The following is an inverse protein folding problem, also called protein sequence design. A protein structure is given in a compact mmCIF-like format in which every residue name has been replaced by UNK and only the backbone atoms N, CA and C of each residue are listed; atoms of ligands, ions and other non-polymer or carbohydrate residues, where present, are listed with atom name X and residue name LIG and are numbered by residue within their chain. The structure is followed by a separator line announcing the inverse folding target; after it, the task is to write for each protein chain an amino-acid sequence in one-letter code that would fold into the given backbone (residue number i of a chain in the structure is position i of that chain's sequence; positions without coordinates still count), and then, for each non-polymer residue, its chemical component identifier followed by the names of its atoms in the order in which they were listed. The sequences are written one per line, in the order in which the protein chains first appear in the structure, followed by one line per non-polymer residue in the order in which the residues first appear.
data_IF_329399038260
#
_entry.id   IF_329399038260
#
_cell.length_a   1.000
_cell.length_b   1.000
_cell.length_c   1.000
_cell.angle_alpha   90.00
_cell.angle_beta   90.00
_cell.angle_gamma   90.00
#
_symmetry.space_group_name_H-M   'P 1'
#
loop_
_entity.id
_entity.type
_entity.pdbx_description
1 polymer ?
#
# COMPACT_ATOMS: atom_id res chain seq x y z
N UNK A 1 -7.88 -19.25 18.13
CA UNK A 1 -8.03 -17.92 18.64
C UNK A 1 -6.46 -17.66 18.14
N UNK A 2 -5.88 -17.43 18.49
CA UNK A 2 -4.40 -16.92 18.20
C UNK A 2 -3.54 -17.06 16.61
N UNK A 3 -4.03 -18.90 16.10
CA UNK A 3 -3.69 -18.80 14.38
C UNK A 3 -4.59 -18.32 13.65
N UNK A 4 -5.66 -17.52 13.78
CA UNK A 4 -6.63 -17.00 13.64
C UNK A 4 -6.08 -15.71 13.29
N UNK A 5 -6.03 -15.09 14.69
CA UNK A 5 -5.27 -13.65 14.58
C UNK A 5 -3.75 -13.72 14.20
N UNK A 6 -3.08 -14.48 14.09
CA UNK A 6 -1.94 -14.41 12.99
C UNK A 6 -1.97 -14.27 11.92
N UNK A 7 -2.76 -15.04 10.91
CA UNK A 7 -3.45 -15.00 9.82
C UNK A 7 -3.55 -13.51 9.35
N UNK A 8 -4.88 -12.97 10.83
CA UNK A 8 -5.35 -11.71 10.47
C UNK A 8 -4.23 -10.82 10.55
N UNK A 9 -3.17 -10.89 10.94
CA UNK A 9 -2.26 -9.68 11.15
C UNK A 9 -1.16 -9.74 10.09
N UNK A 10 -0.86 -11.30 9.70
CA UNK A 10 -0.18 -11.49 7.95
C UNK A 10 -0.99 -10.90 7.15
N UNK A 11 -2.39 -10.58 7.01
CA UNK A 11 -3.21 -10.76 5.37
C UNK A 11 -3.54 -8.69 5.78
N UNK A 12 -3.34 -8.52 6.78
CA UNK A 12 -3.68 -7.00 7.09
C UNK A 12 -1.90 -6.49 7.20
N UNK A 13 -1.09 -6.81 7.40
CA UNK A 13 0.55 -6.33 7.11
C UNK A 13 0.35 -6.59 5.71
N UNK A 14 0.50 -7.92 4.72
CA UNK A 14 0.53 -8.26 3.24
C UNK A 14 -0.33 -6.81 2.71
N UNK A 15 -1.26 -6.24 3.18
CA UNK A 15 -2.22 -5.53 2.42
C UNK A 15 -1.75 -3.96 2.64
N UNK A 16 -0.81 -4.00 3.84
CA UNK A 16 -0.38 -3.07 4.52
C UNK A 16 0.86 -2.53 3.51
N UNK A 17 1.62 -3.81 3.06
CA UNK A 17 3.13 -3.96 2.37
C UNK A 17 2.79 -3.75 1.05
N UNK A 18 1.56 -4.60 0.74
CA UNK A 18 1.19 -4.01 -0.86
C UNK A 18 1.45 -2.64 -1.51
N UNK A 19 0.72 -1.74 -0.83
CA UNK A 19 0.86 -0.39 -1.57
C UNK A 19 2.37 -0.06 -1.43
N UNK A 20 2.92 -0.13 -0.53
CA UNK A 20 4.24 0.66 0.28
C UNK A 20 4.65 -0.36 -1.05
N UNK A 21 4.86 -1.76 -1.52
CA UNK A 21 6.12 -2.42 -2.47
C UNK A 21 5.39 -1.92 -3.79
N UNK A 22 4.43 -1.54 -4.20
CA UNK A 22 3.68 -1.36 -5.11
C UNK A 22 4.58 0.31 -5.75
N UNK A 23 3.94 1.45 -4.81
CA UNK A 23 4.74 3.09 -4.74
C UNK A 23 6.28 2.54 -5.33
N UNK A 24 7.12 1.75 -4.27
CA UNK A 24 8.53 1.11 -3.99
C UNK A 24 8.98 0.82 -5.30
N UNK A 25 8.12 0.18 -5.85
CA UNK A 25 8.44 -0.87 -6.96
C UNK A 25 8.93 -0.55 -8.59
N UNK A 26 7.50 0.81 -8.37
CA UNK A 26 7.39 1.76 -9.49
C UNK A 26 8.48 2.83 -8.93
N UNK A 27 9.04 2.89 -7.87
CA UNK A 27 10.31 4.03 -7.73
C UNK A 27 11.16 3.84 -8.66
N UNK A 28 11.66 2.08 -7.95
CA UNK A 28 12.88 1.55 -8.45
C UNK A 28 12.88 1.51 -9.83
N UNK A 29 12.13 0.74 -10.42
CA UNK A 29 11.89 0.73 -11.58
C UNK A 29 11.91 1.99 -12.53
N UNK A 30 11.26 2.84 -12.09
CA UNK A 30 11.24 4.04 -12.46
C UNK A 30 13.04 4.85 -12.38
N UNK A 31 13.49 4.52 -11.21
CA UNK A 31 15.00 5.11 -11.50
C UNK A 31 16.13 4.12 -12.14
N UNK A 32 16.14 2.54 -12.29
CA UNK A 32 16.11 1.86 -13.61
C UNK A 32 16.25 2.48 -14.80
N UNK A 33 15.39 2.55 -15.13
CA UNK A 33 15.13 3.13 -16.58
C UNK A 33 15.48 4.29 -17.25
N UNK A 34 16.04 5.42 -15.74
CA UNK A 34 16.53 6.97 -15.59
C UNK A 34 17.93 6.47 -16.30
N UNK A 35 18.73 5.14 -15.76
CA UNK A 35 19.71 4.81 -16.19
C UNK A 35 19.92 4.60 -17.50
N UNK A 36 18.79 4.33 -18.58
CA UNK A 36 18.86 4.05 -19.66
C UNK A 36 18.35 5.25 -20.64
N UNK A 37 19.58 5.77 -21.55
CA UNK A 37 19.61 6.74 -22.33
C UNK A 37 18.22 6.51 -22.92
N UNK A 38 17.49 7.50 -23.42
CA UNK A 38 15.73 7.69 -24.20
C UNK A 38 14.66 7.30 -23.04
N UNK A 39 14.76 6.85 -22.12
CA UNK A 39 13.55 7.04 -21.15
C UNK A 39 13.65 8.05 -19.99
N UNK A 40 14.46 8.96 -20.25
CA UNK A 40 14.76 9.93 -18.48
C UNK A 40 13.88 10.67 -18.60
N UNK A 41 13.31 11.06 -20.21
CA UNK A 41 12.51 12.34 -19.80
C UNK A 41 11.03 11.76 -19.46
N UNK A 42 10.36 10.68 -19.64
CA UNK A 42 9.16 9.82 -18.94
C UNK A 42 9.37 9.29 -17.94
N UNK A 43 10.93 9.03 -17.38
CA UNK A 43 10.95 8.74 -15.83
C UNK A 43 10.65 9.74 -15.13
N UNK A 44 11.37 10.90 -15.61
CA UNK A 44 11.54 12.27 -14.55
C UNK A 44 9.71 12.24 -14.52
N UNK A 45 9.31 12.41 -15.64
CA UNK A 45 7.50 13.14 -15.44
C UNK A 45 6.54 12.65 -15.18
N UNK A 46 7.19 10.96 -14.71
CA UNK A 46 6.27 9.92 -13.85
C UNK A 46 6.89 10.02 -12.72
N UNK A 47 7.47 10.32 -12.27
CA UNK A 47 8.74 10.54 -10.82
C UNK A 47 7.73 11.68 -10.23
N UNK A 48 8.03 12.39 -11.29
CA UNK A 48 6.87 13.77 -10.11
C UNK A 48 5.51 13.95 -10.23
N UNK A 49 4.57 12.81 -11.31
CA UNK A 49 3.49 12.82 -10.65
C UNK A 49 3.02 12.07 -9.70
N UNK A 50 4.00 11.26 -9.45
CA UNK A 50 4.07 10.33 -7.91
C UNK A 50 4.10 11.16 -6.89
N UNK A 51 5.29 11.87 -6.65
CA UNK A 51 5.88 12.90 -5.93
C UNK A 51 4.44 13.81 -5.39
N UNK A 52 3.78 14.21 -6.98
CA UNK A 52 2.73 15.91 -6.39
C UNK A 52 1.37 14.09 -5.81
N UNK A 53 1.33 13.27 -6.58
CA UNK A 53 -0.05 12.49 -5.82
C UNK A 53 0.23 12.32 -4.39
N UNK A 54 1.48 11.88 -4.24
CA UNK A 54 1.98 11.75 -2.55
C UNK A 54 1.87 12.93 -2.04
N UNK A 55 2.26 14.29 -1.85
CA UNK A 55 2.20 15.60 -1.24
C UNK A 55 0.46 15.83 -1.43
N UNK A 56 -0.49 15.26 -2.17
CA UNK A 56 -1.76 15.87 -2.05
C UNK A 56 -1.87 15.12 -1.05
N UNK A 57 -2.25 14.17 -0.52
CA UNK A 57 -2.27 13.44 0.50
C UNK A 57 -1.62 13.37 1.76
N UNK A 58 0.13 14.11 1.60
CA UNK A 58 0.84 14.72 2.60
C UNK A 58 0.81 15.71 3.58
N UNK A 59 -0.31 16.73 3.50
CA UNK A 59 -0.37 17.90 3.27
C UNK A 59 0.77 18.83 2.93
N UNK A 60 1.56 18.18 1.63
CA UNK A 60 2.61 18.96 1.07
C UNK A 60 4.21 18.29 1.11
N UNK A 61 3.83 17.00 1.62
CA UNK A 61 5.01 15.86 2.43
C UNK A 61 5.06 14.86 1.69
N UNK A 62 5.84 14.21 0.86
CA UNK A 62 5.23 13.31 0.25
C UNK A 62 5.46 12.03 1.10
N UNK A 63 6.91 11.73 2.44
CA UNK A 63 6.15 10.77 3.16
C UNK A 63 5.23 10.15 4.14
N UNK A 64 4.53 11.99 4.15
CA UNK A 64 3.54 11.87 5.07
C UNK A 64 2.66 11.09 4.04
N UNK A 65 2.16 11.45 2.46
CA UNK A 65 1.29 11.02 2.57
C UNK A 65 1.49 9.74 1.96
N UNK A 66 2.42 9.05 1.80
CA UNK A 66 2.57 7.51 1.62
C UNK A 66 2.26 6.88 3.00
N UNK A 67 2.46 7.89 4.26
CA UNK A 67 1.77 7.01 5.24
C UNK A 67 0.34 7.11 5.58
N UNK A 68 0.14 7.98 5.23
CA UNK A 68 -1.53 8.02 4.67
C UNK A 68 -1.99 7.24 4.17
N UNK A 69 -1.27 6.96 2.90
CA UNK A 69 -1.96 5.40 1.94
C UNK A 69 -1.78 4.48 2.34
N UNK A 70 -0.69 3.98 3.20
CA UNK A 70 -0.52 2.95 3.87
C UNK A 70 -1.45 2.82 5.10
N UNK A 71 -1.49 3.53 5.96
CA UNK A 71 -2.35 3.75 6.75
C UNK A 71 -3.97 3.09 6.31
N UNK A 72 -4.53 3.91 5.59
CA UNK A 72 -5.78 4.19 4.94
C UNK A 72 -6.24 2.18 4.45
N UNK A 73 -4.89 1.91 3.80
CA UNK A 73 -5.07 0.50 3.09
C UNK A 73 -4.89 -0.84 4.06
N UNK A 74 -4.24 -0.28 5.42
CA UNK A 74 -4.19 -0.91 6.65
C UNK A 74 -5.53 -1.08 6.96
N UNK A 75 -6.25 0.00 7.13
CA UNK A 75 -7.55 0.48 8.04
C UNK A 75 -8.35 -0.39 7.20
N UNK A 76 -8.84 -0.21 5.85
CA UNK A 76 -9.68 -1.75 5.29
C UNK A 76 -9.58 -2.74 5.17
N UNK A 77 -8.04 -3.20 5.47
CA UNK A 77 -7.54 -4.62 5.35
C UNK A 77 -7.66 -5.32 6.90
N UNK A 78 -7.84 -4.45 7.96
CA UNK A 78 -8.48 -4.71 8.95
C UNK A 78 -10.06 -4.79 9.31
N UNK A 79 -10.42 -3.69 8.47
CA UNK A 79 -12.19 -4.10 8.25
C UNK A 79 -12.09 -4.93 7.61
N UNK A 80 -12.28 -5.68 6.60
CA UNK A 80 -12.21 -6.48 5.86
C UNK A 80 -11.70 -8.02 6.37
N UNK A 81 -10.81 -7.87 6.97
CA UNK A 81 -10.73 -9.43 7.97
C UNK A 81 -11.34 -9.25 9.14
N UNK A 82 -11.87 -8.65 9.95
CA UNK A 82 -12.72 -8.15 10.98
C UNK A 82 -14.21 -8.97 10.55
N UNK A 83 -14.15 -8.06 9.11
CA UNK A 83 -16.28 -8.91 9.13
C UNK A 83 -15.56 -10.39 8.49
N UNK A 84 -14.68 -10.41 7.80
CA UNK A 84 -15.18 -12.48 7.30
C UNK A 84 -14.56 -13.33 8.68
N UNK A 85 -14.07 -12.78 9.49
CA UNK A 85 -14.07 -12.84 11.28
C UNK A 85 -15.48 -13.55 11.65
N UNK A 86 -16.18 -12.46 11.46
CA UNK A 86 -17.28 -12.02 12.24
C UNK A 86 -18.50 -13.51 11.41
N UNK A 87 -18.56 -13.09 9.54
CA UNK A 87 -19.00 -13.48 9.08
C UNK A 87 -18.89 -15.58 9.45
N UNK A 88 -17.36 -15.86 9.70
CA UNK A 88 -17.34 -17.32 9.47
C UNK A 88 -17.75 -17.57 10.88
N UNK A 89 -17.35 -16.93 12.02
CA UNK A 89 -17.97 -17.14 13.20
C UNK A 89 -19.49 -17.46 13.25
N UNK A 90 -20.32 -16.51 12.78
CA UNK A 90 -21.57 -16.66 12.69
C UNK A 90 -22.32 -17.87 11.97
N UNK A 91 -21.35 -18.42 11.15
CA UNK A 91 -21.89 -19.65 10.14
C UNK A 91 -21.39 -21.04 10.74
N UNK A 92 -20.39 -20.29 11.55
CA UNK A 92 -20.15 -22.06 12.71
C UNK A 92 -21.15 -22.29 13.53
N UNK A 93 -21.97 -21.20 14.01
CA UNK A 93 -22.93 -21.17 15.27
C UNK A 93 -24.45 -21.65 14.72
N UNK A 94 -24.14 -22.19 13.36
CA UNK A 94 -25.47 -23.64 13.13
C UNK A 94 -25.24 -24.42 12.73
#
# INVERSE_FOLDING_TARGET
MLTLLRSLLFSTLLSFVAPVLLVGSILTALFATSHVPGFTWVSQTVFSQILQFLTIFGDGYPLQGMLTIAVTFAFVGSLFDLFNFYVYQTNRGQ
#
